data_IF_058897907589
#
_entry.id   IF_058897907589
#
_cell.length_a   1.000
_cell.length_b   1.000
_cell.length_c   1.000
_cell.angle_alpha   90.00
_cell.angle_beta   90.00
_cell.angle_gamma   90.00
#
_symmetry.space_group_name_H-M   'P 1'
#
loop_
_entity.id
_entity.type
_entity.pdbx_description
1 polymer ?
2 non-polymer ?
#
# COMPACT_ATOMS: atom_id res chain seq x y z
N UNK A 1 -3.77 -1.00 11.93
CA UNK A 1 -2.78 0.06 12.03
C UNK A 1 -1.76 0.00 10.89
N UNK A 2 -1.14 -1.16 10.70
CA UNK A 2 -0.05 -1.33 9.74
C UNK A 2 -0.49 -2.29 8.65
N UNK A 3 -0.17 -1.96 7.40
CA UNK A 3 -0.49 -2.80 6.26
C UNK A 3 0.79 -3.24 5.57
N UNK A 4 0.70 -4.34 4.83
CA UNK A 4 1.79 -4.85 4.01
C UNK A 4 1.29 -5.04 2.59
N UNK A 5 2.00 -4.47 1.62
CA UNK A 5 1.71 -4.71 0.21
C UNK A 5 2.91 -5.40 -0.41
N UNK A 6 2.65 -6.43 -1.22
CA UNK A 6 3.70 -7.24 -1.83
C UNK A 6 3.55 -7.21 -3.35
N UNK A 7 4.49 -7.88 -4.03
CA UNK A 7 4.48 -7.99 -5.49
C UNK A 7 4.52 -6.61 -6.14
N UNK A 8 5.46 -5.78 -5.69
CA UNK A 8 5.63 -4.45 -6.23
C UNK A 8 6.20 -4.53 -7.64
N UNK A 9 6.15 -3.43 -8.40
CA UNK A 9 6.86 -3.40 -9.68
C UNK A 9 8.35 -3.67 -9.51
N UNK A 10 8.90 -4.48 -10.42
CA UNK A 10 10.32 -4.81 -10.37
C UNK A 10 11.20 -3.58 -10.54
N UNK A 11 10.68 -2.52 -11.16
CA UNK A 11 11.41 -1.26 -11.26
C UNK A 11 10.40 -0.13 -11.21
N UNK A 12 10.37 0.60 -10.10
CA UNK A 12 9.43 1.69 -9.93
C UNK A 12 8.73 1.70 -8.59
N UNK A 13 9.47 1.41 -7.52
CA UNK A 13 8.95 1.42 -6.16
C UNK A 13 9.78 2.39 -5.32
N UNK A 14 9.13 3.43 -4.81
CA UNK A 14 9.75 4.38 -3.90
C UNK A 14 8.85 4.56 -2.69
N UNK A 15 9.38 5.20 -1.65
CA UNK A 15 8.56 5.55 -0.51
C UNK A 15 7.45 6.52 -0.91
N UNK A 16 7.75 7.40 -1.87
CA UNK A 16 6.76 8.36 -2.34
C UNK A 16 5.67 7.69 -3.17
N UNK A 17 6.05 6.74 -4.03
CA UNK A 17 5.09 5.96 -4.81
C UNK A 17 3.96 5.43 -3.94
N UNK A 18 4.33 4.64 -2.92
CA UNK A 18 3.34 3.98 -2.07
C UNK A 18 2.46 5.01 -1.37
N UNK A 19 3.05 6.13 -0.96
CA UNK A 19 2.28 7.19 -0.32
C UNK A 19 1.19 7.71 -1.25
N UNK A 20 1.56 8.09 -2.47
CA UNK A 20 0.61 8.68 -3.41
C UNK A 20 -0.60 7.80 -3.62
N UNK A 21 -0.38 6.49 -3.73
CA UNK A 21 -1.48 5.56 -3.98
C UNK A 21 -2.46 5.52 -2.81
N UNK A 22 -1.96 5.50 -1.57
CA UNK A 22 -2.81 5.27 -0.41
C UNK A 22 -3.29 6.54 0.28
N UNK A 23 -2.66 7.69 0.01
CA UNK A 23 -3.08 8.95 0.63
C UNK A 23 -4.58 9.20 0.54
N UNK A 24 -5.26 8.98 -0.61
CA UNK A 24 -6.70 9.23 -0.68
C UNK A 24 -7.53 8.46 0.35
N UNK A 25 -6.91 7.51 1.06
CA UNK A 25 -7.63 6.72 2.05
C UNK A 25 -7.48 7.22 3.48
N UNK A 26 -6.35 7.84 3.82
CA UNK A 26 -6.18 8.35 5.16
C UNK A 26 -4.83 9.03 5.31
N UNK A 27 -4.51 9.38 6.55
CA UNK A 27 -3.24 10.01 6.88
C UNK A 27 -2.17 8.93 6.97
N UNK A 28 -1.21 8.96 6.06
CA UNK A 28 -0.09 8.02 6.06
C UNK A 28 1.11 8.72 6.67
N UNK A 29 1.67 8.14 7.73
CA UNK A 29 2.81 8.75 8.41
C UNK A 29 4.11 8.11 7.93
N UNK A 30 4.38 6.89 8.39
CA UNK A 30 5.59 6.16 8.05
C UNK A 30 5.32 5.18 6.92
N UNK A 31 6.18 5.19 5.90
CA UNK A 31 6.18 4.19 4.84
C UNK A 31 7.57 3.59 4.77
N UNK A 32 7.66 2.26 4.84
CA UNK A 32 8.92 1.54 4.82
C UNK A 32 8.98 0.66 3.58
N UNK A 33 10.08 0.75 2.84
CA UNK A 33 10.26 0.04 1.58
C UNK A 33 11.50 -0.83 1.67
N UNK A 34 11.36 -2.10 1.30
CA UNK A 34 12.48 -3.02 1.14
C UNK A 34 12.35 -3.60 -0.26
N UNK A 35 13.27 -3.30 -1.19
CA UNK A 35 13.11 -3.81 -2.56
C UNK A 35 13.59 -5.23 -2.75
N UNK A 36 14.34 -5.79 -1.79
CA UNK A 36 14.89 -7.13 -1.94
C UNK A 36 13.80 -8.18 -2.15
N UNK A 37 12.62 -7.97 -1.56
CA UNK A 37 11.48 -8.87 -1.73
C UNK A 37 10.34 -8.23 -2.52
N UNK A 38 10.53 -7.02 -3.04
CA UNK A 38 9.51 -6.30 -3.81
C UNK A 38 8.23 -6.12 -2.98
N UNK A 39 8.38 -5.51 -1.81
CA UNK A 39 7.29 -5.29 -0.89
C UNK A 39 7.57 -4.02 -0.10
N UNK A 40 6.55 -3.55 0.63
CA UNK A 40 6.70 -2.35 1.44
C UNK A 40 5.68 -2.40 2.57
N UNK A 41 5.92 -1.58 3.59
CA UNK A 41 5.07 -1.52 4.77
C UNK A 41 4.62 -0.08 5.00
N UNK A 42 3.31 0.14 4.95
CA UNK A 42 2.73 1.44 5.26
C UNK A 42 2.13 1.40 6.65
N UNK A 43 2.38 2.46 7.42
CA UNK A 43 1.87 2.59 8.78
C UNK A 43 0.76 3.63 8.76
N UNK A 44 -0.48 3.17 8.85
CA UNK A 44 -1.64 4.05 8.73
C UNK A 44 -1.97 4.69 10.08
N UNK A 45 -2.43 5.94 10.02
CA UNK A 45 -2.65 6.72 11.23
C UNK A 45 -3.76 6.13 12.08
N UNK A 46 -4.94 5.94 11.48
CA UNK A 46 -6.09 5.39 12.17
C UNK A 46 -6.45 4.03 11.59
N UNK A 47 -7.21 3.26 12.36
CA UNK A 47 -7.63 1.93 11.94
C UNK A 47 -8.77 1.97 10.93
N UNK A 48 -9.40 3.12 10.73
CA UNK A 48 -10.54 3.20 9.83
C UNK A 48 -10.12 3.22 8.36
N UNK A 49 -8.94 3.78 8.06
CA UNK A 49 -8.45 3.72 6.69
C UNK A 49 -8.18 2.29 6.25
N UNK A 50 -7.88 1.40 7.19
CA UNK A 50 -7.65 0.00 6.87
C UNK A 50 -8.91 -0.64 6.30
N UNK A 51 -10.03 -0.50 7.02
CA UNK A 51 -11.29 -1.04 6.53
C UNK A 51 -11.71 -0.36 5.24
N UNK A 52 -11.30 0.89 5.04
CA UNK A 52 -11.62 1.60 3.80
C UNK A 52 -10.84 1.04 2.63
N UNK A 53 -9.54 0.78 2.82
CA UNK A 53 -8.74 0.13 1.78
C UNK A 53 -9.34 -1.23 1.44
N UNK A 54 -9.60 -2.04 2.46
CA UNK A 54 -9.97 -3.43 2.24
C UNK A 54 -11.32 -3.55 1.54
N UNK A 55 -12.32 -2.77 1.98
CA UNK A 55 -13.62 -2.85 1.33
C UNK A 55 -13.55 -2.38 -0.12
N UNK A 56 -12.57 -1.53 -0.45
CA UNK A 56 -12.42 -1.07 -1.83
C UNK A 56 -11.84 -2.16 -2.72
N UNK A 57 -10.94 -2.99 -2.18
CA UNK A 57 -10.26 -4.00 -2.98
C UNK A 57 -11.17 -5.16 -3.38
N UNK A 58 -12.33 -5.31 -2.73
CA UNK A 58 -13.20 -6.42 -3.09
C UNK A 58 -13.87 -6.22 -4.45
N UNK A 59 -13.77 -5.03 -5.04
CA UNK A 59 -14.29 -4.78 -6.37
C UNK A 59 -13.21 -4.39 -7.37
N UNK A 60 -12.24 -3.56 -6.97
CA UNK A 60 -11.22 -3.07 -7.88
C UNK A 60 -9.85 -3.20 -7.21
N UNK A 61 -8.88 -3.83 -7.88
CA UNK A 61 -7.53 -3.90 -7.32
C UNK A 61 -6.80 -2.57 -7.43
N UNK A 62 -6.04 -2.24 -6.38
CA UNK A 62 -5.19 -1.06 -6.41
C UNK A 62 -4.01 -1.29 -7.35
N UNK A 63 -3.68 -0.26 -8.14
CA UNK A 63 -2.63 -0.35 -9.15
C UNK A 63 -1.61 0.77 -8.97
N UNK A 64 -0.33 0.41 -9.05
CA UNK A 64 0.77 1.37 -9.07
C UNK A 64 1.58 1.12 -10.34
N UNK A 65 1.81 2.18 -11.12
CA UNK A 65 2.42 2.08 -12.44
C UNK A 65 1.70 1.06 -13.32
N UNK A 66 0.39 0.93 -13.12
CA UNK A 66 -0.42 0.02 -13.89
C UNK A 66 -0.44 -1.41 -13.40
N UNK A 67 0.52 -1.83 -12.59
CA UNK A 67 0.52 -3.17 -12.03
C UNK A 67 -0.31 -3.20 -10.76
N UNK A 68 -1.21 -4.17 -10.66
CA UNK A 68 -1.98 -4.36 -9.44
C UNK A 68 -1.13 -5.10 -8.41
N UNK A 69 -1.16 -4.61 -7.17
CA UNK A 69 -0.37 -5.19 -6.09
C UNK A 69 -1.30 -5.94 -5.14
N UNK A 70 -0.70 -6.75 -4.27
CA UNK A 70 -1.44 -7.55 -3.31
C UNK A 70 -1.24 -6.99 -1.90
N UNK A 71 -2.34 -6.77 -1.20
CA UNK A 71 -2.34 -6.17 0.13
C UNK A 71 -2.51 -7.27 1.16
N UNK A 72 -1.71 -7.21 2.23
CA UNK A 72 -1.71 -8.21 3.27
C UNK A 72 -1.83 -7.55 4.64
N UNK A 73 -2.61 -8.18 5.52
CA UNK A 73 -2.85 -7.72 6.88
C UNK A 73 -2.01 -8.59 7.81
N UNK A 74 -1.56 -8.07 8.97
CA UNK A 74 -0.98 -8.82 10.08
C UNK A 74 -1.51 -10.25 10.22
X LIG B 1 7.48 -6.20 -13.00
X LIG B 1 7.24 -5.01 -12.19
X LIG B 1 7.83 -7.32 -12.13
X LIG B 1 6.27 -6.51 -13.74
X LIG B 1 8.57 -5.91 -13.93
X LIG C 1 -0.58 12.48 4.41
X LIG C 1 -0.27 12.74 5.81
X LIG C 1 -1.66 11.51 4.31
X LIG C 1 -1.01 13.73 3.78
X LIG C 1 0.60 11.96 3.74
#
# INVERSE_FOLDING_TARGET
SVLLITELPEDGCTEEDVRKLFQPFGKVNDVLIVPYRKEAYLEMEFKEAITAIMKYIETTPLTIKGKSVKICVP
SO4 S O1 O2 O3 O4
SO4 S O1 O2 O3 O4
#
